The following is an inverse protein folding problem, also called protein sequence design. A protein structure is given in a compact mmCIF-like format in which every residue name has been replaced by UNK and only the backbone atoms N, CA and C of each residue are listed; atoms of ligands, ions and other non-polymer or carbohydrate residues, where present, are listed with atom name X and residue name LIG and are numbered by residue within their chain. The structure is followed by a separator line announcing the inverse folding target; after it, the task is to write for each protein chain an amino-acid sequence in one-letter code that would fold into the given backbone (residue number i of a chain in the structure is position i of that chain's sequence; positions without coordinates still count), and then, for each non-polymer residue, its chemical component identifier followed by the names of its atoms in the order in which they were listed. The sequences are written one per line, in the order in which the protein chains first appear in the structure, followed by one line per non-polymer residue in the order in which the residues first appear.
data_IF_241919048464
#
_entry.id   IF_241919048464
#
_cell.length_a   1.000
_cell.length_b   1.000
_cell.length_c   1.000
_cell.angle_alpha   90.00
_cell.angle_beta   90.00
_cell.angle_gamma   90.00
#
_symmetry.space_group_name_H-M   'P 1'
#
loop_
_entity.id
_entity.type
_entity.pdbx_description
1 polymer ?
#
# COMPACT_ATOMS: atom_id res chain seq x y z
N UNK A 1 12.48 1.16 -15.26
CA UNK A 1 11.56 0.71 -15.24
C UNK A 1 10.51 2.97 -14.40
N UNK A 2 10.49 2.83 -13.65
CA UNK A 2 9.96 4.53 -13.32
C UNK A 2 10.02 5.55 -13.74
N UNK A 3 10.98 5.92 -14.32
CA UNK A 3 11.70 7.17 -14.99
C UNK A 3 11.14 7.24 -16.28
N UNK A 4 10.89 5.92 -17.06
CA UNK A 4 9.90 5.84 -18.49
C UNK A 4 8.73 5.80 -18.08
N UNK A 5 8.10 5.21 -17.13
CA UNK A 5 6.60 5.65 -17.11
C UNK A 5 6.52 7.26 -16.73
N UNK A 6 7.26 7.85 -15.48
CA UNK A 6 7.24 9.71 -15.48
C UNK A 6 7.73 10.29 -16.62
N UNK A 7 8.27 9.43 -17.47
CA UNK A 7 8.90 10.36 -18.46
C UNK A 7 7.25 10.19 -19.79
N UNK A 8 6.71 9.01 -19.76
CA UNK A 8 5.59 8.49 -20.65
C UNK A 8 4.22 9.55 -20.33
N UNK A 9 4.16 9.82 -18.80
CA UNK A 9 3.41 10.51 -18.00
C UNK A 9 3.19 12.16 -18.11
N UNK A 10 4.82 12.79 -18.32
CA UNK A 10 4.66 13.75 -18.63
C UNK A 10 4.22 15.04 -17.83
N UNK A 11 3.42 15.89 -18.26
CA UNK A 11 3.15 17.00 -17.67
C UNK A 11 1.94 16.32 -16.82
N UNK A 12 1.05 15.69 -16.73
CA UNK A 12 0.26 14.88 -16.10
C UNK A 12 1.12 14.63 -14.83
N UNK A 13 1.96 14.31 -14.77
CA UNK A 13 3.25 14.26 -13.60
C UNK A 13 3.26 14.92 -12.77
N UNK A 14 3.95 16.14 -13.35
CA UNK A 14 4.18 17.55 -13.11
C UNK A 14 2.87 17.89 -12.32
N UNK A 15 1.48 18.43 -13.23
CA UNK A 15 0.34 18.67 -12.19
C UNK A 15 -0.10 17.69 -10.88
N UNK A 16 0.12 16.38 -11.22
CA UNK A 16 0.03 15.40 -9.73
C UNK A 16 0.57 16.47 -8.60
N UNK A 17 2.24 16.63 -9.24
CA UNK A 17 2.89 17.14 -7.92
C UNK A 17 2.68 19.08 -7.64
N UNK A 18 2.67 19.69 -8.62
CA UNK A 18 1.72 20.88 -8.23
C UNK A 18 0.25 20.69 -7.34
N UNK A 19 -0.28 19.70 -7.79
CA UNK A 19 -1.85 19.35 -7.20
C UNK A 19 -1.57 19.07 -5.40
N UNK A 20 -0.66 18.60 -5.10
CA UNK A 20 -0.37 17.94 -3.64
C UNK A 20 0.48 18.93 -3.58
N UNK A 21 1.43 19.74 -3.77
CA UNK A 21 2.18 20.96 -2.77
C UNK A 21 1.43 22.23 -3.02
N UNK A 22 0.38 22.07 -3.51
CA UNK A 22 -0.51 23.47 -3.71
C UNK A 22 -1.69 22.89 -2.31
N UNK A 23 -2.41 21.81 -2.25
CA UNK A 23 -3.20 21.40 -1.11
C UNK A 23 -2.73 21.46 0.08
N UNK A 24 -1.33 20.95 0.27
CA UNK A 24 -0.43 21.33 2.07
C UNK A 24 -0.05 22.55 2.06
N UNK A 25 0.11 23.57 1.22
CA UNK A 25 0.49 24.75 1.75
C UNK A 25 -0.53 25.42 2.95
N UNK A 26 0.25 26.43 3.32
CA UNK A 26 -0.24 26.70 4.77
C UNK A 26 0.34 27.74 4.99
N UNK A 27 -0.02 29.00 5.92
CA UNK A 27 -0.16 29.99 6.32
C UNK A 27 1.03 30.04 7.32
N UNK A 28 0.74 29.13 8.39
CA UNK A 28 1.26 28.17 10.02
C UNK A 28 2.80 28.23 9.10
N UNK A 29 3.99 28.66 9.00
CA UNK A 29 4.91 28.36 9.50
C UNK A 29 5.74 26.94 9.51
N UNK A 30 5.35 26.33 10.93
CA UNK A 30 6.02 25.05 11.04
C UNK A 30 4.90 24.34 10.48
N UNK A 31 3.71 24.32 10.05
CA UNK A 31 3.21 23.58 9.26
C UNK A 31 3.27 23.06 8.11
N UNK A 32 3.73 24.43 7.29
CA UNK A 32 4.08 24.61 5.97
C UNK A 32 5.54 23.97 5.83
N UNK A 33 6.39 24.12 6.84
CA UNK A 33 7.72 23.60 6.61
C UNK A 33 7.95 21.90 6.66
N UNK A 34 6.97 21.48 7.75
CA UNK A 34 6.55 20.01 8.19
C UNK A 34 6.25 19.16 6.66
N UNK A 35 5.37 20.07 5.91
CA UNK A 35 4.44 19.47 4.82
C UNK A 35 5.39 19.65 3.86
N UNK A 36 6.05 20.26 3.49
CA UNK A 36 7.34 20.34 2.60
C UNK A 36 8.44 19.32 2.91
N UNK A 37 8.65 19.27 3.93
CA UNK A 37 9.48 17.95 4.54
C UNK A 37 9.02 16.52 4.48
N UNK A 38 8.13 16.33 4.63
CA UNK A 38 7.39 14.75 4.05
C UNK A 38 7.18 14.99 2.51
N UNK A 39 6.49 15.98 1.69
CA UNK A 39 6.21 15.87 0.74
C UNK A 39 7.81 15.25 -0.20
N UNK A 40 9.22 16.23 0.05
CA UNK A 40 10.17 15.76 -0.28
C UNK A 40 10.95 14.28 0.09
N UNK A 41 10.26 13.46 0.97
CA UNK A 41 10.48 12.65 1.25
C UNK A 41 9.31 10.91 1.21
N UNK A 42 8.53 11.56 0.29
CA UNK A 42 7.07 10.82 0.12
C UNK A 42 7.61 9.19 -0.49
N UNK A 43 8.77 8.85 -1.10
CA UNK A 43 9.17 7.82 -2.01
C UNK A 43 8.72 7.66 -3.26
N UNK A 44 8.70 6.65 -3.59
CA UNK A 44 8.31 6.09 -5.03
C UNK A 44 6.81 6.19 -5.52
N UNK A 45 5.90 6.87 -5.00
CA UNK A 45 4.73 7.85 -5.30
C UNK A 45 4.18 6.57 -6.58
N UNK A 46 3.93 5.20 -6.36
CA UNK A 46 3.67 4.57 -7.10
C UNK A 46 2.27 4.35 -7.15
N UNK A 47 1.13 5.11 -5.88
CA UNK A 47 -0.22 5.15 -6.79
C UNK A 47 -0.75 5.87 -7.28
N UNK A 48 0.08 7.76 -7.41
CA UNK A 48 -0.53 8.26 -8.55
C UNK A 48 0.01 7.48 -9.68
N UNK A 49 1.17 7.18 -9.78
CA UNK A 49 1.26 6.35 -11.22
C UNK A 49 0.23 5.79 -11.86
N UNK A 50 0.03 4.79 -10.70
CA UNK A 50 -1.09 3.39 -10.88
C UNK A 50 -2.25 4.17 -11.33
N UNK A 51 -2.41 5.52 -10.73
CA UNK A 51 -3.93 6.02 -11.22
C UNK A 51 -4.01 6.63 -12.22
N UNK A 52 -2.93 7.15 -12.76
CA UNK A 52 -2.79 8.34 -13.93
C UNK A 52 -2.70 7.34 -15.13
N UNK A 53 -1.88 5.90 -15.26
CA UNK A 53 -1.72 4.74 -16.06
C UNK A 53 -3.13 4.46 -16.25
N UNK A 54 -3.87 3.84 -15.45
CA UNK A 54 -5.76 3.47 -14.98
C UNK A 54 -5.91 4.07 -15.87
N UNK A 55 -6.23 6.15 -15.88
CA UNK A 55 -7.15 7.02 -16.62
C UNK A 55 -6.41 6.56 -17.89
N UNK A 56 -5.39 6.90 -18.35
CA UNK A 56 -5.22 6.77 -20.16
C UNK A 56 -5.07 5.21 -20.46
N UNK A 57 -5.23 4.31 -19.54
CA UNK A 57 -5.87 2.39 -20.20
C UNK A 57 -7.27 2.78 -20.51
N UNK A 58 -7.97 3.29 -19.79
CA UNK A 58 -9.19 3.46 -20.43
C UNK A 58 -9.88 4.66 -21.17
N UNK A 59 -9.02 5.49 -21.27
CA UNK A 59 -9.34 6.35 -22.51
C UNK A 59 -8.50 6.95 -23.14
N UNK A 60 -7.11 6.51 -23.55
CA UNK A 60 -5.93 7.39 -23.91
C UNK A 60 -5.78 8.40 -23.47
N UNK A 61 -6.52 8.94 -22.51
CA UNK A 61 -6.22 10.23 -22.32
C UNK A 61 -6.73 10.33 -20.87
N UNK A 62 -6.28 12.11 -19.93
CA UNK A 62 -6.18 11.98 -18.90
C UNK A 62 -6.90 13.21 -18.36
N UNK A 63 -7.11 13.90 -17.05
CA UNK A 63 -7.96 14.40 -17.32
C UNK A 63 -7.47 15.60 -15.96
N UNK A 64 -8.11 16.80 -15.72
CA UNK A 64 -7.52 17.67 -14.33
C UNK A 64 -8.45 16.71 -13.18
N UNK A 65 -9.19 16.15 -13.15
CA UNK A 65 -10.07 15.37 -11.98
C UNK A 65 -8.80 14.11 -12.08
N UNK A 66 -8.38 13.54 -12.91
CA UNK A 66 -7.65 12.21 -12.78
C UNK A 66 -6.03 12.45 -12.40
N UNK A 67 -5.28 13.82 -12.06
CA UNK A 67 -4.59 14.28 -11.49
C UNK A 67 -5.06 14.81 -10.15
N UNK A 68 -6.18 15.55 -9.96
CA UNK A 68 -6.72 15.68 -8.51
C UNK A 68 -6.35 14.85 -7.56
N UNK A 69 -7.48 13.38 -8.28
CA UNK A 69 -7.24 12.33 -7.54
C UNK A 69 -6.66 11.42 -6.92
N UNK A 70 -5.23 11.64 -8.11
CA UNK A 70 -4.19 11.00 -7.97
C UNK A 70 -3.40 11.56 -6.92
N UNK A 71 -3.05 12.85 -6.78
CA UNK A 71 -2.74 13.71 -5.40
C UNK A 71 -3.58 13.45 -4.01
N UNK A 72 -5.02 13.74 -4.29
CA UNK A 72 -5.65 13.53 -2.89
C UNK A 72 -5.47 12.07 -2.47
N UNK A 73 -5.26 10.63 -3.39
CA UNK A 73 -4.90 9.51 -2.57
C UNK A 73 -3.39 9.40 -2.20
N UNK A 74 -2.37 9.85 -2.95
CA UNK A 74 -1.38 10.22 -2.42
C UNK A 74 -1.39 11.11 -0.87
N UNK A 75 -2.38 11.86 -0.73
CA UNK A 75 -2.12 12.50 0.33
C UNK A 75 -2.89 12.01 1.42
N UNK A 76 -3.69 11.07 1.05
CA UNK A 76 -4.51 10.45 2.50
C UNK A 76 -3.62 9.37 2.62
N UNK A 77 -2.77 8.30 1.72
CA UNK A 77 -1.60 7.34 2.11
C UNK A 77 -0.49 8.41 2.93
N UNK A 78 -0.65 9.48 2.94
CA UNK A 78 0.88 9.79 3.63
C UNK A 78 -0.13 10.30 5.02
N UNK A 79 -1.17 10.83 4.68
CA UNK A 79 -2.07 10.83 6.33
C UNK A 79 -1.86 9.63 7.34
N UNK A 80 -2.62 8.75 6.38
CA UNK A 80 -2.79 7.06 7.45
C UNK A 80 -1.12 7.02 7.66
N UNK A 81 -0.19 6.85 6.84
CA UNK A 81 1.08 6.66 7.47
C UNK A 81 1.56 7.47 8.81
N UNK A 82 1.10 8.64 8.41
CA UNK A 82 1.54 9.73 9.78
C UNK A 82 0.81 9.05 11.29
N UNK A 83 -0.75 8.43 10.57
CA UNK A 83 -1.08 8.04 12.13
C UNK A 83 -1.00 6.60 12.95
N UNK A 84 -0.23 5.94 11.40
CA UNK A 84 0.08 4.51 11.79
C UNK A 84 1.51 4.70 12.54
N UNK A 85 2.89 5.60 12.32
CA UNK A 85 3.83 6.33 13.24
C UNK A 85 3.35 6.63 14.72
N UNK A 86 2.02 7.15 15.00
CA UNK A 86 1.65 7.28 16.35
C UNK A 86 1.26 5.67 17.07
N UNK A 87 0.56 5.08 16.32
CA UNK A 87 -0.11 3.60 16.81
C UNK A 87 0.70 3.01 16.88
N UNK A 88 1.75 2.67 16.37
CA UNK A 88 3.11 2.16 16.23
C UNK A 88 4.42 2.51 17.11
N UNK A 89 4.03 3.79 17.73
CA UNK A 89 5.15 4.30 17.89
C UNK A 89 6.60 4.12 17.40
N UNK A 90 6.14 4.20 15.84
CA UNK A 90 7.83 4.23 15.85
C UNK A 90 7.96 5.62 15.46
N UNK A 91 9.39 5.38 15.59
CA UNK A 91 10.62 6.77 15.85
C UNK A 91 11.03 6.98 14.51
N UNK A 92 11.49 5.73 13.35
CA UNK A 92 12.11 6.16 12.06
C UNK A 92 11.32 5.73 11.06
N UNK A 93 11.15 6.21 9.62
CA UNK A 93 10.52 5.62 8.48
C UNK A 93 11.17 5.84 7.45
N UNK A 94 11.62 5.05 6.34
CA UNK A 94 12.91 5.49 5.10
C UNK A 94 14.26 5.89 5.59
N UNK A 95 14.64 5.61 6.58
CA UNK A 95 15.97 6.03 7.14
C UNK A 95 15.82 7.57 7.84
N UNK A 96 15.02 7.79 8.32
CA UNK A 96 14.71 9.30 8.43
C UNK A 96 13.44 9.44 9.87
N UNK A 97 14.04 10.29 10.73
CA UNK A 97 12.98 10.04 11.98
C UNK A 97 11.79 10.49 11.51
N UNK A 98 10.55 9.99 12.11
CA UNK A 98 9.26 10.29 12.18
C UNK A 98 8.76 11.76 12.58
N UNK A 99 7.54 12.09 12.66
CA UNK A 99 7.19 13.18 12.98
C UNK A 99 6.54 13.28 14.25
N UNK A 100 5.86 11.55 14.70
CA UNK A 100 6.06 10.93 16.27
C UNK A 100 7.37 11.33 17.25
N UNK A 101 8.87 11.50 16.56
CA UNK A 101 9.98 11.26 17.28
C UNK A 101 10.09 12.99 17.13
N UNK A 102 10.20 13.21 16.03
CA UNK A 102 10.57 14.37 15.90
C UNK A 102 9.56 15.65 16.91
N UNK A 103 8.44 15.90 16.65
CA UNK A 103 7.53 16.84 17.30
C UNK A 103 6.23 15.94 18.38
N UNK A 104 6.46 15.08 18.54
CA UNK A 104 5.77 14.06 19.24
C UNK A 104 4.32 13.39 18.71
N UNK A 105 3.65 12.91 19.36
CA UNK A 105 2.37 11.89 18.59
C UNK A 105 1.19 12.75 18.74
N UNK A 106 1.02 14.41 19.42
CA UNK A 106 0.16 15.22 18.89
C UNK A 106 0.26 16.26 17.78
N UNK A 107 1.16 16.23 16.99
CA UNK A 107 1.69 17.08 16.22
C UNK A 107 1.47 16.14 14.63
N UNK A 108 1.92 15.09 15.13
CA UNK A 108 2.07 13.62 14.24
C UNK A 108 0.30 13.70 13.77
N UNK A 109 -0.45 13.25 14.75
CA UNK A 109 -1.74 13.37 14.69
C UNK A 109 -2.66 15.01 13.77
N UNK A 110 -1.96 15.91 14.27
CA UNK A 110 -2.42 17.14 13.87
C UNK A 110 -2.45 17.18 12.35
N UNK A 111 -1.16 16.80 11.90
CA UNK A 111 -0.78 16.69 10.64
C UNK A 111 -1.29 15.90 9.85
N UNK A 112 -1.68 14.64 10.48
CA UNK A 112 -2.20 13.79 9.41
C UNK A 112 -3.45 14.27 9.44
N UNK A 113 -4.72 14.83 10.23
CA UNK A 113 -6.01 15.34 10.06
C UNK A 113 -5.85 16.22 8.91
N UNK A 114 -4.82 16.90 9.38
CA UNK A 114 -5.05 18.02 8.33
C UNK A 114 -4.53 17.50 6.84
N UNK A 115 -3.69 16.48 6.56
CA UNK A 115 -3.16 15.73 4.87
C UNK A 115 -4.85 15.15 4.79
N UNK A 116 -5.54 14.63 5.83
CA UNK A 116 -7.11 13.94 5.65
C UNK A 116 -7.70 14.80 5.09
N UNK A 117 -7.83 15.96 5.59
CA UNK A 117 -8.82 16.94 5.28
C UNK A 117 -8.14 17.36 3.97
N UNK A 118 -7.70 18.08 3.89
CA UNK A 118 -7.09 18.30 2.54
C UNK A 118 -6.82 17.29 1.32
N UNK A 119 -7.10 16.13 1.43
CA UNK A 119 -7.46 14.98 0.51
C UNK A 119 -8.81 14.97 0.16
N UNK A 120 -9.76 15.10 0.56
CA UNK A 120 -11.18 15.03 0.88
C UNK A 120 -11.69 16.40 0.38
N UNK A 121 -10.70 17.79 0.40
CA UNK A 121 -11.37 19.17 -0.36
C UNK A 121 -10.92 18.89 -1.52
N UNK A 122 -9.57 17.95 -1.92
CA UNK A 122 -9.43 17.45 -3.40
C UNK A 122 -10.58 17.05 -4.24
N UNK A 123 -11.09 15.79 -3.71
CA UNK A 123 -12.03 15.25 -4.44
C UNK A 123 -13.72 16.14 -4.22
N UNK A 124 -13.74 16.89 -3.36
CA UNK A 124 -15.06 18.34 -3.72
C UNK A 124 -15.18 18.89 -4.29
N UNK A 125 -13.94 19.06 -4.84
CA UNK A 125 -13.65 20.28 -6.30
C UNK A 125 -13.72 19.65 -7.52
N UNK A 126 -14.56 18.16 -7.75
CA UNK A 126 -14.38 17.67 -9.22
C UNK A 126 -16.34 17.65 -9.59
N UNK A 127 -16.80 17.08 -10.25
CA UNK A 127 -18.07 16.95 -10.94
C UNK A 127 -18.06 15.55 -10.98
N UNK A 128 -16.84 14.49 -10.42
CA UNK A 128 -17.27 13.46 -10.06
C UNK A 128 -17.21 13.58 -8.48
N UNK A 129 -16.83 13.85 -7.60
CA UNK A 129 -17.17 14.01 -6.44
C UNK A 129 -18.13 12.70 -5.58
N UNK A 130 -19.02 12.87 -6.18
CA UNK A 130 -19.89 11.89 -5.23
C UNK A 130 -19.60 10.76 -5.25
N UNK A 131 -19.35 9.68 -6.32
CA UNK A 131 -18.86 8.73 -6.52
C UNK A 131 -17.66 8.54 -5.62
N UNK A 132 -16.54 9.42 -6.02
CA UNK A 132 -15.35 9.30 -5.74
C UNK A 132 -15.37 9.53 -4.08
N UNK A 133 -15.60 10.52 -3.72
CA UNK A 133 -16.07 10.43 -2.05
C UNK A 133 -16.53 9.40 -1.20
N UNK A 134 -18.16 8.58 -2.18
CA UNK A 134 -17.66 7.29 -1.24
C UNK A 134 -16.69 6.51 -1.46
N UNK A 135 -16.02 6.28 -2.30
CA UNK A 135 -14.89 5.40 -2.92
C UNK A 135 -13.83 5.63 -1.67
N UNK A 136 -13.60 7.01 -1.15
CA UNK A 136 -12.63 7.50 -0.48
C UNK A 136 -13.04 7.01 0.88
N UNK A 137 -14.43 7.18 1.33
CA UNK A 137 -15.06 6.88 2.57
C UNK A 137 -15.01 5.31 3.13
N UNK A 138 -15.00 4.50 2.03
CA UNK A 138 -15.31 3.38 2.05
C UNK A 138 -13.58 2.47 2.24
N UNK A 139 -12.65 3.02 1.54
CA UNK A 139 -11.44 3.05 1.74
C UNK A 139 -10.72 3.57 3.32
N UNK A 140 -11.35 4.49 3.56
CA UNK A 140 -10.80 5.25 5.18
C UNK A 140 -10.91 4.06 5.94
N UNK A 141 -12.62 3.37 5.93
CA UNK A 141 -13.37 2.97 6.86
C UNK A 141 -12.18 1.19 6.83
N UNK A 142 -12.23 0.84 5.17
CA UNK A 142 -11.06 -0.90 5.27
C UNK A 142 -10.26 -0.37 5.94
N UNK A 143 -9.57 0.75 5.86
CA UNK A 143 -7.64 1.16 6.39
C UNK A 143 -7.98 0.99 7.71
N UNK A 144 -9.13 1.19 8.49
CA UNK A 144 -8.91 1.03 9.98
C UNK A 144 -9.33 0.36 10.66
N UNK A 145 -10.73 -0.94 9.88
CA UNK A 145 -11.06 -1.94 9.99
C UNK A 145 -10.03 -2.76 9.87
N UNK A 146 -8.79 -2.97 8.86
CA UNK A 146 -7.73 -3.49 8.80
C UNK A 146 -6.90 -3.64 9.59
N UNK A 147 -6.38 -2.48 10.09
CA UNK A 147 -5.24 -2.18 11.57
C UNK A 147 -5.90 -2.89 12.53
N UNK A 148 -7.29 -2.72 13.06
CA UNK A 148 -7.84 -3.20 14.30
C UNK A 148 -8.11 -4.90 14.28
N UNK A 149 -8.29 -5.34 12.56
CA UNK A 149 -8.14 -6.67 12.97
C UNK A 149 -6.42 -6.98 13.17
N UNK A 150 -5.74 -6.22 12.05
CA UNK A 150 -4.21 -7.02 12.09
C UNK A 150 -3.80 -6.77 13.82
N UNK A 151 -4.11 -5.55 14.99
CA UNK A 151 -3.79 -5.74 16.37
C UNK A 151 -4.47 -6.58 16.99
N UNK A 152 -6.12 -7.19 16.71
CA UNK A 152 -6.68 -8.06 17.51
C UNK A 152 -5.93 -9.53 16.84
N UNK A 153 -5.41 -10.06 15.93
CA UNK A 153 -5.07 -11.09 15.35
C UNK A 153 -3.48 -11.18 16.33
N UNK A 154 -2.48 -10.04 15.91
CA UNK A 154 -1.42 -9.73 16.72
C UNK A 154 -1.37 -10.36 18.06
N UNK A 155 -2.36 -9.92 18.74
CA UNK A 155 -2.64 -9.84 20.32
C UNK A 155 -2.94 -11.76 20.82
N UNK A 156 -3.65 -12.36 19.69
CA UNK A 156 -4.47 -13.71 20.07
C UNK A 156 -3.35 -14.65 19.47
N UNK A 157 -2.29 -14.42 18.04
CA UNK A 157 -1.64 -14.94 17.32
C UNK A 157 -2.32 -15.99 16.63
N UNK A 158 -3.70 -15.60 16.39
CA UNK A 158 -4.44 -16.63 16.01
C UNK A 158 -5.02 -16.55 14.40
N UNK A 159 -4.01 -15.76 14.00
CA UNK A 159 -4.53 -15.13 12.20
C UNK A 159 -4.34 -16.85 11.58
N UNK A 160 -5.50 -16.86 11.00
CA UNK A 160 -5.75 -17.55 9.58
C UNK A 160 -5.56 -16.75 8.32
N UNK A 161 -5.56 -17.69 6.95
CA UNK A 161 -5.17 -17.69 5.72
C UNK A 161 -6.39 -16.26 5.24
N UNK A 162 -7.43 -16.28 5.65
CA UNK A 162 -8.81 -15.54 5.40
C UNK A 162 -8.83 -13.99 5.95
N UNK A 163 -7.89 -14.09 7.80
CA UNK A 163 -7.70 -13.14 8.07
C UNK A 163 -6.83 -12.39 7.76
N UNK A 164 -5.87 -13.03 7.06
CA UNK A 164 -4.31 -12.41 6.58
C UNK A 164 -5.07 -11.81 5.04
N UNK A 165 -5.27 -12.61 4.35
CA UNK A 165 -6.35 -11.55 3.01
C UNK A 165 -6.78 -10.72 3.71
N UNK A 166 -7.67 -10.62 4.39
CA UNK A 166 -8.51 -9.45 4.40
C UNK A 166 -8.04 -7.94 4.92
N UNK A 167 -7.17 -8.38 6.56
CA UNK A 167 -5.95 -7.50 6.50
C UNK A 167 -5.34 -6.83 5.41
N UNK A 168 -4.56 -7.95 4.33
CA UNK A 168 -3.75 -6.83 3.11
C UNK A 168 -5.04 -6.16 2.38
N UNK A 169 -6.12 -6.54 2.37
CA UNK A 169 -7.21 -6.09 1.42
C UNK A 169 -7.10 -4.84 1.88
N UNK A 170 -7.73 -4.41 3.25
CA UNK A 170 -8.30 -3.49 3.38
C UNK A 170 -6.72 -2.73 4.04
N UNK A 171 -5.54 -3.04 4.05
CA UNK A 171 -4.45 -2.08 4.82
C UNK A 171 -3.92 -1.82 3.31
N UNK A 172 -3.90 -2.43 2.66
CA UNK A 172 -2.90 -2.16 1.26
C UNK A 172 -3.78 -1.95 -0.11
N UNK A 173 -4.87 -3.43 -0.52
CA UNK A 173 -5.12 -3.06 -2.06
C UNK A 173 -6.18 -2.00 -1.63
N UNK A 174 -7.15 -2.05 -0.81
CA UNK A 174 -7.95 -0.35 -0.73
C UNK A 174 -7.76 0.84 -1.72
N UNK A 175 -6.52 0.90 -1.14
CA UNK A 175 -5.98 2.05 -1.60
C UNK A 175 -5.47 2.47 -2.84
N UNK A 176 -5.02 1.07 -3.24
CA UNK A 176 -4.67 0.38 -4.65
C UNK A 176 -5.93 0.91 -5.51
N UNK A 177 -6.94 -0.07 -5.44
CA UNK A 177 -8.66 0.05 -5.52
C UNK A 177 -8.39 2.03 -5.77
N UNK A 178 -8.66 2.70 -4.54
CA UNK A 178 -9.04 3.74 -4.54
C UNK A 178 -8.56 4.69 -5.77
N UNK A 179 -6.81 4.53 -5.62
CA UNK A 179 -5.95 5.00 -6.62
C UNK A 179 -6.72 4.70 -8.01
N UNK A 180 -6.60 3.67 -8.31
CA UNK A 180 -7.13 3.26 -10.02
C UNK A 180 -8.52 3.72 -10.55
N UNK A 181 -9.44 3.33 -9.36
CA UNK A 181 -10.84 3.21 -9.62
C UNK A 181 -11.35 5.19 -9.76
N UNK A 182 -10.80 5.86 -8.91
CA UNK A 182 -11.04 6.98 -8.94
C UNK A 182 -10.31 7.64 -10.53
N UNK A 183 -9.03 7.43 -10.69
CA UNK A 183 -9.10 7.50 -11.88
C UNK A 183 -9.73 7.22 -13.20
N UNK A 184 -10.11 6.49 -13.01
CA UNK A 184 -10.79 5.35 -14.18
C UNK A 184 -12.33 6.35 -14.87
N UNK A 185 -12.82 6.77 -12.84
CA UNK A 185 -14.25 7.53 -13.21
C UNK A 185 -13.67 8.72 -13.75
N UNK A 186 -12.92 9.26 -12.97
CA UNK A 186 -12.67 10.70 -14.03
C UNK A 186 -12.45 11.10 -15.57
N UNK A 187 -12.69 9.97 -15.93
CA UNK A 187 -12.39 10.03 -17.45
C UNK A 187 -14.20 9.13 -18.05
N UNK A 188 -14.85 9.58 -17.56
CA UNK A 188 -16.05 9.12 -17.92
C UNK A 188 -16.25 7.29 -18.41
N UNK A 189 -15.05 6.30 -17.82
CA UNK A 189 -14.25 4.97 -18.46
C UNK A 189 -16.04 4.38 -18.08
N UNK A 190 -16.29 3.38 -19.16
CA UNK A 190 -17.26 2.31 -19.04
C UNK A 190 -17.52 1.58 -18.06
N UNK A 191 -18.47 1.27 -17.43
CA UNK A 191 -18.22 0.17 -16.23
C UNK A 191 -17.53 -1.24 -16.35
N UNK A 192 -17.82 -1.78 -17.51
CA UNK A 192 -16.51 -2.92 -17.53
C UNK A 192 -15.40 -2.51 -17.58
N UNK A 193 -14.63 -1.49 -18.07
CA UNK A 193 -13.39 -1.09 -18.05
C UNK A 193 -12.98 -0.45 -15.68
N UNK A 194 -14.09 0.32 -15.40
CA UNK A 194 -13.70 0.37 -14.07
C UNK A 194 -14.10 -0.89 -12.91
N UNK A 195 -14.46 -1.60 -13.79
CA UNK A 195 -14.42 -3.13 -12.98
C UNK A 195 -13.45 -3.89 -13.01
N UNK A 196 -12.93 -3.92 -14.29
CA UNK A 196 -11.24 -4.31 -14.74
C UNK A 196 -9.98 -3.60 -13.99
N UNK A 197 -10.22 -2.48 -13.51
CA UNK A 197 -9.18 -1.83 -13.28
C UNK A 197 -9.16 -2.02 -11.69
N UNK A 198 -10.66 -2.13 -11.15
CA UNK A 198 -10.78 -2.73 -9.90
C UNK A 198 -10.14 -3.94 -8.92
N UNK A 199 -10.53 -4.65 -10.22
CA UNK A 199 -9.85 -6.61 -10.03
C UNK A 199 -8.31 -6.41 -9.89
N UNK A 200 -7.90 -5.51 -11.09
CA UNK A 200 -6.61 -5.76 -11.10
C UNK A 200 -6.05 -4.73 -10.13
N UNK A 201 -6.94 -3.57 -9.57
CA UNK A 201 -5.95 -2.88 -8.43
C UNK A 201 -5.89 -3.32 -7.48
N UNK A 202 -6.76 -4.09 -6.97
CA UNK A 202 -6.64 -5.48 -5.50
C UNK A 202 -5.87 -6.72 -5.79
N UNK A 203 -5.73 -7.24 -6.88
CA UNK A 203 -4.82 -7.83 -7.32
C UNK A 203 -3.33 -7.17 -7.16
N UNK A 204 -3.14 -6.11 -7.87
CA UNK A 204 -1.63 -5.74 -7.48
C UNK A 204 -1.28 -5.33 -6.21
N UNK A 205 -2.60 -4.82 -5.27
CA UNK A 205 -2.26 -4.33 -4.28
C UNK A 205 -1.63 -5.71 -3.17
N UNK A 206 -2.62 -6.61 -2.98
CA UNK A 206 -2.23 -7.66 -2.43
C UNK A 206 -0.93 -8.39 -3.04
N UNK A 207 -1.03 -8.45 -3.79
CA UNK A 207 0.39 -8.74 -4.89
C UNK A 207 2.25 -8.12 -4.03
N UNK A 208 1.49 -6.66 -3.90
CA UNK A 208 2.72 -5.96 -3.57
C UNK A 208 2.96 -6.01 -2.19
N UNK A 209 1.95 -6.35 -1.36
CA UNK A 209 2.05 -6.46 0.36
C UNK A 209 2.64 -8.40 0.24
N UNK A 210 1.97 -9.35 0.10
CA UNK A 210 2.81 -10.58 0.01
C UNK A 210 3.85 -10.36 -0.32
N UNK A 211 4.86 -9.66 -1.48
CA UNK A 211 5.96 -9.80 -1.76
C UNK A 211 6.84 -9.29 -0.67
N UNK A 212 6.54 -7.76 0.26
CA UNK A 212 6.99 -6.78 1.00
C UNK A 212 7.18 -8.17 2.58
N UNK A 213 6.28 -8.50 2.53
CA UNK A 213 5.81 -9.78 3.31
C UNK A 213 7.20 -11.29 3.25
N UNK A 214 7.00 -11.48 1.87
CA UNK A 214 8.34 -12.59 1.88
C UNK A 214 9.61 -11.37 2.03
N UNK A 215 9.85 -10.74 1.49
CA UNK A 215 10.99 -9.56 1.75
C UNK A 215 11.57 -9.78 3.06
N UNK A 216 10.96 -9.63 4.14
CA UNK A 216 10.84 -9.38 5.72
C UNK A 216 11.79 -10.77 5.95
N UNK A 217 11.03 -11.80 5.64
CA UNK A 217 12.16 -12.75 5.94
C UNK A 217 13.48 -13.27 5.27
N UNK A 218 13.49 -12.98 3.97
CA UNK A 218 14.97 -13.25 3.38
C UNK A 218 15.64 -12.22 3.22
N UNK A 219 15.15 -10.75 3.13
CA UNK A 219 15.71 -9.38 3.02
C UNK A 219 15.77 -9.35 2.10
N UNK A 220 16.40 -7.86 1.93
CA UNK A 220 16.64 -6.94 0.46
C UNK A 220 18.20 -6.23 0.71
N UNK A 221 19.49 -7.21 0.30
CA UNK A 221 20.93 -6.65 0.51
C UNK A 221 20.98 -4.73 -0.15
N UNK A 222 20.23 -4.38 -0.86
CA UNK A 222 19.80 -3.51 -1.64
C UNK A 222 19.22 -2.34 -1.04
N UNK A 223 18.26 -2.55 -0.10
CA UNK A 223 17.45 -1.89 0.55
C UNK A 223 17.76 -1.38 1.99
N UNK A 224 18.99 -2.45 2.65
CA UNK A 224 19.33 -2.39 4.31
C UNK A 224 18.54 -2.54 5.01
N UNK A 225 16.88 -3.07 4.85
CA UNK A 225 15.76 -3.39 5.35
C UNK A 225 16.10 -4.26 6.48
N UNK A 226 16.03 -4.08 7.83
CA UNK A 226 15.93 -5.47 8.89
C UNK A 226 15.25 -6.15 8.63
N UNK A 227 15.45 -7.89 8.85
CA UNK A 227 14.52 -8.67 8.65
C UNK A 227 14.21 -9.14 9.84
N UNK A 228 13.18 -9.48 9.59
CA UNK A 228 11.98 -10.34 10.70
C UNK A 228 11.27 -9.04 11.48
N UNK A 229 11.21 -8.12 11.29
CA UNK A 229 10.06 -7.28 11.57
C UNK A 229 8.82 -7.37 12.00
N UNK A 230 7.77 -8.34 11.07
CA UNK A 230 6.80 -8.75 10.92
C UNK A 230 6.92 -9.24 12.62
N UNK A 231 7.72 -10.61 12.43
CA UNK A 231 7.82 -11.47 13.61
C UNK A 231 8.14 -10.65 14.93
N UNK A 232 8.49 -9.54 15.15
CA UNK A 232 9.44 -9.10 16.10
C UNK A 232 7.35 -8.18 16.70
N UNK A 233 6.92 -7.89 15.60
CA UNK A 233 5.38 -7.37 16.11
C UNK A 233 4.23 -8.25 16.27
N UNK A 234 4.46 -9.76 16.05
CA UNK A 234 4.01 -10.62 16.50
C UNK A 234 2.71 -11.05 15.30
N UNK A 235 3.40 -10.35 14.21
CA UNK A 235 2.30 -10.22 12.91
C UNK A 235 2.41 -12.05 12.07
N UNK A 236 1.66 -12.88 11.74
CA UNK A 236 1.65 -14.11 11.32
C UNK A 236 1.29 -13.72 9.66
N UNK A 237 2.54 -13.49 9.01
CA UNK A 237 2.18 -13.52 7.56
C UNK A 237 1.99 -14.24 6.84
N UNK A 238 1.89 -14.45 5.12
CA UNK A 238 1.77 -15.55 4.23
C UNK A 238 2.50 -15.89 4.66
N UNK A 239 4.37 -16.35 4.56
CA UNK A 239 5.25 -17.31 4.59
C UNK A 239 4.92 -18.18 5.63
N UNK A 240 4.82 -17.47 6.94
CA UNK A 240 4.44 -18.25 8.20
C UNK A 240 3.12 -18.63 8.16
N UNK A 241 2.39 -18.93 7.70
CA UNK A 241 1.08 -19.24 7.72
C UNK A 241 1.12 -20.93 6.42
N UNK A 242 1.86 -20.24 5.58
CA UNK A 242 2.36 -21.46 4.28
C UNK A 242 3.37 -22.59 5.23
N UNK A 243 4.08 -22.41 6.08
CA UNK A 243 4.98 -23.29 6.65
C UNK A 243 4.39 -23.67 7.79
N UNK A 244 2.74 -23.09 8.45
CA UNK A 244 2.23 -23.86 9.41
C UNK A 244 0.43 -24.78 8.67
N UNK A 245 1.40 -24.63 7.41
CA UNK A 245 0.12 -25.34 6.41
C UNK A 245 0.39 -27.06 6.95
N UNK A 246 -0.61 -28.00 7.35
CA UNK A 246 -0.09 -29.36 7.59
C UNK A 246 0.72 -29.52 8.65
N UNK A 247 1.24 -28.32 9.23
CA UNK A 247 2.31 -29.01 10.06
C UNK A 247 2.35 -29.38 11.23
N UNK A 248 2.70 -30.89 11.91
CA UNK A 248 2.18 -30.65 13.22
C UNK A 248 2.75 -30.28 14.53
N UNK A 249 3.71 -28.98 14.06
CA UNK A 249 4.43 -28.24 15.32
C UNK A 249 3.49 -26.45 14.84
N UNK A 250 2.21 -26.65 14.29
CA UNK A 250 1.27 -25.65 14.26
C UNK A 250 1.01 -24.87 15.71
N UNK A 251 1.20 -25.60 16.79
CA UNK A 251 0.54 -25.24 18.22
C UNK A 251 1.50 -24.71 19.29
N UNK A 252 2.75 -25.52 18.80
CA UNK A 252 4.06 -25.25 19.49
C UNK A 252 4.18 -23.49 18.60
N UNK A 253 4.76 -23.44 17.49
CA UNK A 253 5.05 -22.46 16.83
C UNK A 253 4.08 -21.32 16.72
N UNK A 254 2.99 -21.14 17.14
CA UNK A 254 1.77 -20.40 17.29
C UNK A 254 2.50 -19.81 18.87
N UNK A 255 2.20 -20.62 19.24
CA UNK A 255 2.77 -20.71 20.96
C UNK A 255 4.12 -19.44 21.13
N UNK A 256 5.11 -19.96 20.31
CA UNK A 256 6.42 -19.53 20.81
C UNK A 256 6.12 -17.51 19.78
N UNK A 257 5.34 -17.50 18.86
CA UNK A 257 5.23 -16.35 18.72
C UNK A 257 4.13 -15.21 19.33
N UNK A 258 3.40 -16.25 19.97
CA UNK A 258 2.73 -15.17 21.01
C UNK A 258 3.25 -14.87 22.30
N UNK A 259 4.42 -15.28 22.73
CA UNK A 259 5.40 -15.02 23.66
C UNK A 259 6.32 -14.24 22.86
N UNK A 260 6.93 -14.15 21.74
CA UNK A 260 8.15 -13.16 21.44
C UNK A 260 8.12 -11.79 21.97
N UNK A 261 7.49 -11.32 22.71
CA UNK A 261 7.39 -9.97 23.13
C UNK A 261 8.56 -10.22 24.50
N UNK A 262 8.20 -11.08 25.04
CA UNK A 262 9.12 -12.04 26.29
C UNK A 262 10.46 -12.46 25.64
N UNK A 263 10.41 -13.08 24.60
CA UNK A 263 11.42 -13.76 24.28
C UNK A 263 11.89 -13.44 22.71
N UNK A 264 12.72 -12.60 22.25
CA UNK A 264 12.49 -12.12 21.36
C UNK A 264 13.42 -12.61 20.40
N UNK A 265 14.65 -13.55 21.17
CA UNK A 265 15.73 -13.97 20.67
C UNK A 265 15.17 -15.17 19.82
N UNK A 266 13.87 -15.79 20.34
CA UNK A 266 13.09 -16.95 19.72
C UNK A 266 12.43 -16.34 18.01
N UNK A 267 12.65 -15.39 17.40
CA UNK A 267 12.43 -14.79 16.26
C UNK A 267 12.76 -15.39 15.17
N UNK A 268 14.19 -15.78 15.09
CA UNK A 268 14.82 -16.15 14.23
C UNK A 268 14.71 -17.66 14.61
N UNK A 269 14.64 -18.48 15.50
CA UNK A 269 14.09 -19.90 15.35
C UNK A 269 12.70 -19.81 14.55
N UNK A 270 11.61 -18.93 14.58
CA UNK A 270 10.73 -18.74 13.81
C UNK A 270 11.11 -18.83 12.24
N UNK A 271 11.72 -18.17 12.00
CA UNK A 271 11.94 -17.68 10.75
C UNK A 271 12.81 -18.55 10.02
N UNK A 272 13.59 -19.39 10.31
CA UNK A 272 14.17 -20.70 10.51
C UNK A 272 13.71 -22.11 10.14
N UNK A 273 12.78 -21.94 10.69
CA UNK A 273 11.45 -23.01 11.04
C UNK A 273 10.00 -22.86 9.27
N UNK A 274 10.09 -20.93 8.98
CA UNK A 274 9.58 -21.10 7.86
C UNK A 274 10.32 -21.12 6.36
N UNK A 275 11.42 -20.72 6.68
CA UNK A 275 12.15 -21.44 5.81
C UNK A 275 12.49 -23.06 5.44
N UNK A 276 12.66 -23.80 6.11
CA UNK A 276 12.77 -25.08 6.26
C UNK A 276 11.89 -25.86 5.89
N UNK A 277 10.79 -25.22 6.41
CA UNK A 277 9.61 -25.46 5.80
C UNK A 277 8.72 -25.28 4.51
N UNK A 278 9.06 -24.69 3.95
CA UNK A 278 8.48 -24.01 2.53
C UNK A 278 7.37 -22.65 2.39
N UNK A 279 7.55 -21.77 3.67
CA UNK A 279 6.36 -21.21 3.57
C UNK A 279 6.83 -20.17 2.82
N UNK A 280 8.38 -19.85 2.44
CA UNK A 280 8.02 -18.91 1.32
C UNK A 280 7.90 -19.21 -0.34
N UNK A 281 7.67 -20.48 -0.47
CA UNK A 281 7.65 -21.25 -1.47
C UNK A 281 6.28 -21.27 -1.77
N UNK A 282 5.45 -21.46 -0.42
CA UNK A 282 3.69 -20.69 -0.96
C UNK A 282 3.51 -19.60 -0.95
N UNK A 283 4.43 -18.70 0.20
CA UNK A 283 3.83 -17.28 -0.13
C UNK A 283 4.25 -16.96 -1.87
N UNK A 284 5.54 -17.49 -2.44
CA UNK A 284 5.70 -17.17 -3.97
C UNK A 284 4.59 -17.71 -4.85
N UNK A 285 4.23 -18.69 -4.72
CA UNK A 285 2.95 -19.35 -5.18
C UNK A 285 1.69 -17.97 -5.25
N UNK A 286 0.92 -17.76 -4.03
CA UNK A 286 -0.16 -17.07 -3.90
C UNK A 286 0.59 -15.70 -4.29
N UNK A 287 1.95 -15.25 -4.97
CA UNK A 287 2.33 -13.95 -5.01
C UNK A 287 2.63 -13.91 -6.88
N UNK A 288 2.26 -15.06 -7.61
CA UNK A 288 2.04 -15.41 -9.17
C UNK A 288 0.76 -15.23 -9.19
N UNK A 289 0.02 -16.08 -8.36
CA UNK A 289 -1.57 -15.93 -8.13
C UNK A 289 -1.84 -14.48 -8.40
N UNK A 290 -1.80 -14.18 -7.78
CA UNK A 290 -2.30 -12.30 -7.49
C UNK A 290 -1.84 -11.56 -8.96
N UNK A 291 -0.68 -11.44 -9.12
CA UNK A 291 -0.38 -11.12 -10.40
C UNK A 291 -0.64 -11.67 -11.81
N UNK A 292 -1.33 -13.09 -11.65
CA UNK A 292 -1.74 -13.52 -12.79
C UNK A 292 -3.18 -12.69 -12.74
N UNK A 293 -4.04 -12.61 -12.09
CA UNK A 293 -5.33 -12.07 -11.72
C UNK A 293 -5.28 -11.06 -12.30
N UNK A 294 -4.16 -9.74 -11.49
CA UNK A 294 -4.18 -8.64 -12.39
C UNK A 294 -4.34 -8.47 -13.38
N UNK A 295 -3.19 -8.93 -14.24
CA UNK A 295 -2.79 -9.26 -15.83
C UNK A 295 -4.15 -9.61 -16.67
N UNK A 296 -5.00 -10.81 -15.86
CA UNK A 296 -6.26 -11.27 -16.61
C UNK A 296 -7.40 -10.22 -16.40
N UNK A 297 -7.26 -9.53 -15.66
CA UNK A 297 -8.16 -7.96 -15.36
C UNK A 297 -7.89 -7.13 -16.53
N UNK A 298 -6.88 -6.81 -16.98
CA UNK A 298 -6.35 -5.76 -17.92
C UNK A 298 -6.62 -6.52 -19.22
N UNK A 299 -7.19 -7.31 -19.62
CA UNK A 299 -7.34 -8.20 -21.10
C UNK A 299 -7.89 -7.31 -21.50
N UNK A 300 -9.50 -6.92 -20.55
CA UNK A 300 -10.58 -6.14 -21.32
C UNK A 300 -10.43 -4.87 -21.98
N UNK A 301 -9.35 -4.26 -21.50
CA UNK A 301 -8.94 -3.01 -21.53
C UNK A 301 -8.37 -3.08 -22.98
N UNK A 302 -8.09 -1.78 -23.63
CA UNK A 302 -7.29 -1.56 -25.13
C UNK A 302 -6.05 -2.01 -24.69
N UNK A 303 -5.62 -1.63 -25.88
CA UNK A 303 -4.49 -2.49 -25.73
C UNK A 303 -3.28 -1.33 -25.98
N UNK A 304 -2.24 -0.99 -25.28
CA UNK A 304 -1.40 0.10 -26.00
C UNK A 304 -0.37 0.30 -24.78
N UNK A 305 0.57 1.45 -24.66
CA UNK A 305 1.54 1.75 -23.65
C UNK A 305 1.34 1.78 -22.01
N UNK A 306 -0.29 2.64 -21.84
CA UNK A 306 -0.50 2.63 -20.62
C UNK A 306 -0.96 1.17 -19.84
N UNK A 307 -1.51 0.38 -20.13
CA UNK A 307 -2.01 -1.47 -20.05
C UNK A 307 -0.42 -1.92 -20.02
N UNK A 308 0.30 -1.73 -21.04
CA UNK A 308 1.37 -2.50 -20.51
C UNK A 308 2.49 -1.98 -19.29
N UNK A 309 2.47 -0.38 -19.24
CA UNK A 309 3.42 -0.27 -18.11
C UNK A 309 2.45 -0.80 -16.39
N UNK A 310 0.85 -0.72 -16.68
CA UNK A 310 0.53 -1.37 -15.57
C UNK A 310 0.73 -3.14 -14.91
N UNK A 311 0.73 -4.30 -16.34
CA UNK A 311 1.51 -4.94 -16.21
C UNK A 311 2.97 -5.37 -15.98
N UNK A 312 3.67 -4.06 -16.52
CA UNK A 312 5.23 -4.54 -15.95
C UNK A 312 5.19 -4.07 -15.19
N UNK A 313 4.16 -3.16 -13.92
CA UNK A 313 4.29 -2.75 -12.64
C UNK A 313 3.85 -4.08 -11.73
N UNK A 314 2.94 -4.91 -11.81
CA UNK A 314 2.33 -5.91 -11.23
C UNK A 314 3.76 -6.53 -11.16
N UNK A 315 4.37 -6.93 -12.54
CA UNK A 315 5.22 -8.03 -12.72
C UNK A 315 6.55 -8.19 -11.88
N UNK A 316 7.01 -6.10 -11.96
CA UNK A 316 8.02 -5.78 -10.73
C UNK A 316 8.19 -6.71 -9.68
N UNK A 317 6.57 -6.91 -8.51
CA UNK A 317 6.61 -7.40 -7.49
C UNK A 317 6.70 -8.92 -7.64
N UNK A 318 6.97 -9.96 -9.09
CA UNK A 318 7.59 -10.91 -9.37
C UNK A 318 8.94 -10.62 -8.44
N UNK A 319 8.88 -12.13 -7.43
CA UNK A 319 10.71 -12.27 -7.07
C UNK A 319 11.05 -12.74 -8.26
N UNK A 320 12.11 -12.55 -8.28
CA UNK A 320 12.84 -13.05 -9.55
C UNK A 320 13.63 -14.25 -8.90
N UNK A 321 13.79 -16.03 -9.34
CA UNK A 321 14.26 -16.72 -8.62
C UNK A 321 15.94 -16.43 -9.17
N UNK A 322 16.37 -16.09 -8.05
CA UNK A 322 17.82 -15.91 -7.69
C UNK A 322 18.21 -17.21 -7.62
#
# INVERSE_FOLDING_TARGET
MRDAIVSFLGDDWTRVMEQMEEALSSDIGLLDSTNKNILRHSGKLLRPMLALLSARACSGFTTVDSCRFAAAVEILHNATLLHDDVADSSMERRGMPTLNASLGPGAAVLVGDFWLARALNKVLGSDHCNKVLMLFAKTLGELAEGEMLQLEKASSADTDEKDYFRIITCKTASLFECACVSAAISVDAPNEYIEAIRQYALAAGMAFQIKDDILDYVGDEKLGKPVGTDLKERKITLPLLGALHDSSDESRIRSIVAGLDSHPSDCESVRQFVIDSGGLDYAVEKLEEQIARAEKALQVLPEGQPRDYLVELVRFNSIRKV
#
